data_IF_286381354041
#
_entry.id   IF_286381354041
#
_cell.length_a   1.000
_cell.length_b   1.000
_cell.length_c   1.000
_cell.angle_alpha   90.00
_cell.angle_beta   90.00
_cell.angle_gamma   90.00
#
_symmetry.space_group_name_H-M   'P 1'
#
loop_
_entity.id
_entity.type
_entity.pdbx_description
1 polymer ?
#
# COMPACT_ATOMS: atom_id res chain seq x y z
N UNK A 1 4.87 17.70 11.31
CA UNK A 1 4.66 18.33 9.73
C UNK A 1 2.94 17.52 9.68
N UNK A 2 2.66 18.79 9.18
CA UNK A 2 0.78 18.24 9.26
C UNK A 2 0.22 17.43 8.51
N UNK A 3 -0.75 16.42 8.37
CA UNK A 3 -1.39 15.83 7.56
C UNK A 3 -1.50 16.44 6.64
N UNK A 4 -2.07 17.52 6.63
CA UNK A 4 -2.54 17.77 5.45
C UNK A 4 -1.30 18.53 4.36
N UNK A 5 -0.29 18.16 4.94
CA UNK A 5 1.02 18.14 4.18
C UNK A 5 1.58 17.62 3.14
N UNK A 6 1.41 15.81 4.14
CA UNK A 6 1.66 14.65 4.15
C UNK A 6 0.40 14.42 2.60
N UNK A 7 -0.55 14.92 2.40
CA UNK A 7 -1.67 14.17 1.59
C UNK A 7 -1.69 14.87 0.51
N UNK A 8 -0.96 16.60 0.64
CA UNK A 8 -0.78 17.41 -0.70
C UNK A 8 0.33 16.64 -1.35
N UNK A 9 1.69 16.18 -0.89
CA UNK A 9 2.70 15.33 -1.15
C UNK A 9 2.06 14.13 -2.00
N UNK A 10 1.54 13.75 -1.50
CA UNK A 10 0.70 12.02 -1.77
C UNK A 10 -0.49 12.65 -3.13
N UNK A 11 -1.12 13.43 -2.95
CA UNK A 11 -1.86 14.19 -4.12
C UNK A 11 -1.01 14.54 -5.03
N UNK A 12 -0.08 14.85 -5.06
CA UNK A 12 1.12 15.55 -6.35
C UNK A 12 1.93 14.78 -6.75
N UNK A 13 2.01 13.39 -5.98
CA UNK A 13 2.96 11.96 -6.85
C UNK A 13 1.42 11.40 -7.16
N UNK A 14 -0.11 11.63 -6.86
CA UNK A 14 -1.12 10.66 -7.55
C UNK A 14 -1.11 11.62 -8.79
N UNK A 15 -1.24 12.82 -9.04
CA UNK A 15 -1.42 13.58 -10.23
C UNK A 15 -0.05 13.36 -10.93
N UNK A 16 1.20 13.17 -10.77
CA UNK A 16 2.09 12.53 -11.37
C UNK A 16 1.67 11.43 -12.09
N UNK A 17 1.36 10.51 -11.07
CA UNK A 17 0.79 8.96 -11.60
C UNK A 17 -0.27 9.27 -12.52
N UNK A 18 -1.17 10.29 -12.33
CA UNK A 18 -2.49 10.50 -13.63
C UNK A 18 -1.93 10.90 -14.94
N UNK A 19 -0.57 11.12 -15.29
CA UNK A 19 0.12 10.89 -16.54
C UNK A 19 0.20 9.65 -17.16
N UNK A 20 -0.44 8.69 -16.43
CA UNK A 20 -0.84 7.38 -16.20
C UNK A 20 -1.96 7.07 -16.39
N UNK A 21 -2.70 5.52 -16.88
CA UNK A 21 -4.04 5.43 -16.85
C UNK A 21 -4.95 5.81 -15.32
N UNK A 22 -6.11 5.63 -16.08
CA UNK A 22 -7.10 5.91 -14.53
C UNK A 22 -6.78 4.62 -13.18
N UNK A 23 -6.63 3.51 -13.90
CA UNK A 23 -5.83 2.16 -12.79
C UNK A 23 -5.17 2.53 -12.16
N UNK A 24 -3.37 3.21 -12.97
CA UNK A 24 -2.73 3.62 -11.80
C UNK A 24 -2.48 4.49 -10.76
N UNK A 25 -3.61 5.24 -10.83
CA UNK A 25 -4.01 6.34 -9.99
C UNK A 25 -4.84 5.84 -9.05
N UNK A 26 -5.93 4.57 -9.20
CA UNK A 26 -6.76 3.74 -8.60
C UNK A 26 -5.64 3.23 -7.54
N UNK A 27 -4.43 2.41 -7.96
CA UNK A 27 -3.77 1.66 -7.03
C UNK A 27 -3.06 2.20 -6.33
N UNK A 28 -2.78 3.58 -6.79
CA UNK A 28 -1.82 4.41 -5.87
C UNK A 28 -2.24 4.99 -4.63
N UNK A 29 -4.15 5.13 -5.04
CA UNK A 29 -4.59 5.69 -3.64
C UNK A 29 -4.71 4.54 -2.88
N UNK A 30 -4.81 3.09 -3.42
CA UNK A 30 -5.30 2.27 -2.13
C UNK A 30 -4.21 1.98 -1.33
N UNK A 31 -2.64 2.20 -2.30
CA UNK A 31 -1.45 1.77 -1.21
C UNK A 31 -1.61 2.85 -0.37
N UNK A 32 -1.90 3.97 -0.59
CA UNK A 32 -1.81 5.71 0.33
C UNK A 32 -2.46 5.03 1.36
N UNK A 33 -3.56 5.15 1.05
CA UNK A 33 -4.63 5.66 2.00
C UNK A 33 -5.07 4.07 2.75
N UNK A 34 -4.37 3.03 2.42
CA UNK A 34 -4.71 2.01 3.04
C UNK A 34 -2.83 1.98 4.10
N UNK A 35 -1.92 2.56 3.92
CA UNK A 35 -0.62 2.87 4.28
C UNK A 35 -1.16 3.73 5.79
N UNK A 36 -1.56 4.56 5.51
CA UNK A 36 -2.19 5.41 6.34
C UNK A 36 -2.68 4.63 7.54
N UNK A 37 -4.27 4.78 7.30
CA UNK A 37 -5.33 3.62 8.12
C UNK A 37 -4.33 2.32 8.88
N UNK A 38 -3.34 1.49 7.97
CA UNK A 38 -2.30 0.86 8.89
C UNK A 38 -1.79 1.07 9.59
N UNK A 39 -1.28 2.48 9.49
CA UNK A 39 -0.02 3.32 10.29
C UNK A 39 -0.58 3.18 11.78
N UNK A 40 -1.93 3.97 11.76
CA UNK A 40 -2.89 4.61 12.85
C UNK A 40 -3.27 3.61 13.78
N UNK A 41 -3.55 2.29 12.86
CA UNK A 41 -4.20 0.68 13.42
C UNK A 41 -3.07 0.41 14.18
N UNK A 42 -1.36 0.44 13.64
CA UNK A 42 -0.95 -0.15 14.27
C UNK A 42 -0.59 0.23 15.91
N UNK A 43 -0.53 1.71 15.63
CA UNK A 43 0.12 2.80 16.20
C UNK A 43 -1.34 2.55 17.56
N UNK A 44 -2.32 2.66 17.58
CA UNK A 44 -3.22 2.47 18.69
C UNK A 44 -3.57 1.16 19.15
N UNK A 45 -3.28 -0.17 18.06
CA UNK A 45 -3.60 -1.20 18.88
C UNK A 45 -1.98 -1.96 19.81
N UNK A 46 -0.71 -1.56 18.96
CA UNK A 46 0.69 -2.58 19.55
C UNK A 46 1.55 -0.85 19.87
N UNK A 47 1.34 0.15 19.90
CA UNK A 47 2.50 1.30 20.17
C UNK A 47 3.53 1.49 19.19
N UNK A 48 3.49 0.48 18.34
CA UNK A 48 4.44 0.50 17.21
C UNK A 48 4.05 1.75 15.86
N UNK A 49 5.61 2.14 15.61
CA UNK A 49 5.41 3.03 14.81
C UNK A 49 5.73 2.28 13.32
N UNK A 50 4.73 2.50 12.12
CA UNK A 50 5.44 2.00 10.83
C UNK A 50 6.40 3.01 10.33
N UNK A 51 6.99 2.80 9.72
CA UNK A 51 8.12 3.22 8.86
C UNK A 51 8.57 3.16 7.63
N UNK A 52 9.15 4.34 6.91
CA UNK A 52 8.67 4.03 5.08
C UNK A 52 9.43 2.98 4.92
N UNK A 53 10.55 2.22 5.92
CA UNK A 53 11.04 0.96 5.36
C UNK A 53 10.00 -0.09 5.60
N UNK A 54 9.28 -0.43 6.42
CA UNK A 54 8.30 -0.97 6.34
C UNK A 54 7.22 -0.99 4.86
N UNK A 55 7.25 0.18 4.70
CA UNK A 55 6.42 0.44 3.68
C UNK A 55 7.39 -0.23 2.57
N UNK A 56 8.48 -0.06 2.09
CA UNK A 56 9.13 -0.06 1.12
C UNK A 56 9.49 -1.87 0.80
N UNK A 57 9.51 -2.70 2.04
CA UNK A 57 9.61 -4.02 2.05
C UNK A 57 8.14 -4.65 1.75
N UNK A 58 7.30 -4.19 2.10
CA UNK A 58 5.89 -4.02 1.60
C UNK A 58 5.66 -4.05 0.14
N UNK A 59 6.10 -2.86 -0.76
CA UNK A 59 6.23 -2.86 -1.81
C UNK A 59 6.89 -3.48 -2.61
N UNK A 60 8.03 -3.85 -2.51
CA UNK A 60 8.99 -5.10 -3.08
C UNK A 60 8.17 -6.68 -2.59
N UNK A 61 6.95 -6.88 -1.90
CA UNK A 61 6.75 -7.94 -1.77
C UNK A 61 5.14 -8.08 -2.82
N UNK A 62 4.94 -6.77 -3.18
CA UNK A 62 3.54 -6.71 -3.65
C UNK A 62 3.70 -6.88 -4.95
N UNK A 63 4.38 -6.82 -5.73
CA UNK A 63 3.93 -7.02 -7.08
C UNK A 63 4.53 -9.00 -7.05
N UNK A 64 5.52 -9.50 -6.91
CA UNK A 64 5.98 -10.74 -6.89
C UNK A 64 4.09 -11.67 -6.30
N UNK A 65 4.02 -11.26 -4.81
CA UNK A 65 2.18 -11.73 -4.64
C UNK A 65 0.92 -11.78 -5.43
N UNK A 66 1.36 -10.73 -6.06
CA UNK A 66 -0.04 -10.40 -7.09
C UNK A 66 -0.03 -10.93 -7.93
N UNK A 67 1.31 -11.57 -8.71
CA UNK A 67 1.63 -12.24 -9.59
C UNK A 67 1.57 -14.06 -9.51
N UNK A 68 1.97 -14.20 -8.34
CA UNK A 68 2.31 -15.68 -7.61
C UNK A 68 1.53 -16.17 -6.52
N UNK A 69 0.25 -14.88 -6.10
CA UNK A 69 -0.46 -15.25 -4.54
C UNK A 69 0.30 -16.37 -3.46
N UNK A 70 1.49 -15.83 -3.35
CA UNK A 70 2.13 -16.41 -2.52
C UNK A 70 2.90 -15.10 -1.54
N UNK A 71 2.36 -15.33 -0.19
CA UNK A 71 3.03 -14.64 0.40
C UNK A 71 4.53 -14.54 0.71
N UNK A 72 5.09 -14.06 1.28
CA UNK A 72 6.87 -14.23 1.87
C UNK A 72 6.55 -14.77 3.08
N UNK A 73 7.72 -15.70 3.21
CA UNK A 73 7.69 -16.42 4.18
C UNK A 73 8.63 -15.33 5.54
N UNK A 74 8.74 -14.53 5.15
CA UNK A 74 9.79 -13.59 5.92
C UNK A 74 8.68 -12.88 7.54
N UNK A 75 9.86 -12.87 8.43
CA UNK A 75 9.34 -12.23 10.36
C UNK A 75 9.25 -11.33 10.47
N UNK A 76 8.79 -10.07 9.16
CA UNK A 76 8.55 -8.69 9.35
C UNK A 76 6.77 -8.82 9.45
N UNK A 77 6.63 -8.72 11.05
CA UNK A 77 5.26 -8.77 10.74
C UNK A 77 4.59 -7.55 10.25
N UNK A 78 4.97 -6.50 10.72
CA UNK A 78 4.60 -5.24 10.37
C UNK A 78 4.53 -4.79 8.77
N UNK A 79 5.26 -5.27 7.86
CA UNK A 79 5.45 -5.12 6.49
C UNK A 79 4.65 -6.25 5.64
N UNK A 80 4.03 -7.47 7.03
CA UNK A 80 3.52 -8.37 5.86
C UNK A 80 1.68 -8.41 6.14
N UNK A 81 1.56 -7.65 7.67
CA UNK A 81 0.33 -7.21 7.40
C UNK A 81 0.03 -5.83 6.85
N UNK A 82 0.91 -5.24 6.40
CA UNK A 82 0.37 -3.91 5.49
C UNK A 82 0.37 -4.54 3.94
N UNK A 83 1.31 -5.32 3.56
CA UNK A 83 1.00 -6.33 2.45
C UNK A 83 -0.19 -6.87 2.42
N UNK A 84 -0.59 -7.74 3.12
CA UNK A 84 -2.09 -8.17 3.27
C UNK A 84 -3.35 -7.32 3.31
N UNK A 85 -2.92 -6.28 3.78
CA UNK A 85 -3.95 -4.90 3.64
C UNK A 85 -4.11 -4.85 2.26
N UNK A 86 -3.24 -4.14 1.29
CA UNK A 86 -3.26 -4.00 0.36
C UNK A 86 -3.54 -4.67 -0.63
N UNK A 87 -3.37 -6.27 -0.73
CA UNK A 87 -3.60 -7.19 -1.40
C UNK A 87 -5.13 -7.29 -1.58
N UNK A 88 -5.95 -7.49 -0.29
CA UNK A 88 -7.32 -7.33 -0.01
C UNK A 88 -7.89 -6.33 -0.68
N UNK A 89 -7.31 -5.39 -0.34
CA UNK A 89 -8.44 -3.77 -1.10
C UNK A 89 -7.90 -3.74 -2.67
N UNK A 90 -6.72 -4.63 -2.82
CA UNK A 90 -6.79 -4.65 -4.58
C UNK A 90 -7.58 -5.57 -4.89
N UNK A 91 -7.38 -6.57 -4.47
CA UNK A 91 -8.53 -8.00 -4.79
C UNK A 91 -9.95 -7.83 -5.09
N UNK A 92 -10.16 -6.74 -3.95
CA UNK A 92 -11.76 -6.27 -3.86
C UNK A 92 -11.98 -5.70 -4.87
N UNK A 93 -11.32 -5.09 -5.61
CA UNK A 93 -11.25 -4.25 -6.52
C UNK A 93 -11.21 -5.06 -8.03
N UNK A 94 -10.71 -5.87 -8.10
CA UNK A 94 -10.35 -7.01 -9.30
C UNK A 94 -9.12 -6.80 -9.44
N UNK A 95 -8.05 -6.39 -8.78
CA UNK A 95 -6.57 -6.20 -8.98
C UNK A 95 -5.72 -7.32 -8.82
N UNK A 96 -4.81 -7.42 -9.78
CA UNK A 96 -4.84 -6.82 -10.83
C UNK A 96 -5.42 -7.36 -12.33
N UNK A 97 -6.11 -6.12 -12.79
CA UNK A 97 -6.97 -6.85 -13.95
C UNK A 97 -6.31 -7.06 -14.91
N UNK A 98 -6.28 -7.99 -14.92
CA UNK A 98 -5.62 -9.20 -16.37
C UNK A 98 -6.80 -9.61 -17.33
N UNK A 99 -6.40 -8.71 -17.83
CA UNK A 99 -7.63 -9.32 -19.32
C UNK A 99 -7.20 -10.68 -19.91
N UNK A 100 -7.50 -11.33 -19.72
CA UNK A 100 -6.45 -12.87 -20.43
C UNK A 100 -7.77 -12.69 -21.37
#
# INVERSE_FOLDING_TARGET
MSEKGLNSLFLKAAEHAAQKTEDVRVVFIILVEGSLKYRDHVMETTGQVITVEHVRTALKWLVPVLATGELPLERNDLSLGLLKLWVEELSALGYPRVRI
#
